data_IF_756150681068
#
_entry.id   IF_756150681068
#
_cell.length_a   1.000
_cell.length_b   1.000
_cell.length_c   1.000
_cell.angle_alpha   90.00
_cell.angle_beta   90.00
_cell.angle_gamma   90.00
#
_symmetry.space_group_name_H-M   'P 1'
#
loop_
_entity.id
_entity.type
_entity.pdbx_description
1 polymer ?
#
# COMPACT_ATOMS: atom_id res chain seq x y z
N UNK A 1 14.26 22.80 17.16
CA UNK A 1 14.05 21.61 17.22
C UNK A 1 13.69 20.72 16.53
N UNK A 2 14.84 20.31 15.90
CA UNK A 2 13.69 19.12 14.87
C UNK A 2 12.71 18.53 15.83
N UNK A 3 11.74 18.14 15.15
CA UNK A 3 10.75 16.89 15.51
C UNK A 3 11.97 15.74 15.25
N UNK A 4 12.03 14.56 16.00
CA UNK A 4 12.93 13.67 15.89
C UNK A 4 11.83 12.64 15.52
N UNK A 5 12.04 11.57 14.43
CA UNK A 5 11.52 10.12 14.52
C UNK A 5 10.33 9.91 15.38
N UNK A 6 9.13 9.34 15.65
CA UNK A 6 8.80 8.44 14.17
C UNK A 6 7.34 7.94 15.00
N UNK A 7 6.54 8.82 14.30
CA UNK A 7 5.11 8.82 14.44
C UNK A 7 4.67 7.54 13.11
N UNK A 8 4.78 6.31 13.34
CA UNK A 8 4.53 5.34 12.48
C UNK A 8 2.71 5.00 12.79
N UNK A 9 2.44 5.27 11.59
CA UNK A 9 0.57 5.61 11.87
C UNK A 9 0.53 4.16 12.36
N UNK A 10 -0.12 4.21 14.09
CA UNK A 10 -0.84 3.07 14.63
C UNK A 10 -1.92 2.50 13.72
N UNK A 11 -1.67 1.93 12.86
CA UNK A 11 -3.18 1.05 12.32
C UNK A 11 -3.69 0.07 13.46
N UNK A 12 -4.54 0.40 13.40
CA UNK A 12 -5.48 -0.75 14.25
C UNK A 12 -5.90 -2.48 13.58
N UNK A 13 -6.44 -3.22 14.26
CA UNK A 13 -6.18 -4.76 13.72
C UNK A 13 -7.42 -4.67 12.60
N UNK A 14 -8.31 -3.95 12.65
CA UNK A 14 -9.06 -3.78 11.23
C UNK A 14 -8.39 -2.91 10.42
N UNK A 15 -7.85 -2.22 10.00
CA UNK A 15 -7.57 -1.31 9.05
C UNK A 15 -6.18 -2.22 8.60
N UNK A 16 -5.22 -2.99 9.71
CA UNK A 16 -4.37 -3.98 8.82
C UNK A 16 -5.16 -5.10 8.06
N UNK A 17 -6.35 -5.66 8.64
CA UNK A 17 -7.09 -6.28 7.40
C UNK A 17 -7.46 -6.11 6.17
N UNK A 18 -7.96 -4.73 6.26
CA UNK A 18 -8.84 -4.01 5.21
C UNK A 18 -7.52 -4.07 4.18
N UNK A 19 -6.49 -3.52 4.38
CA UNK A 19 -4.92 -3.68 3.69
C UNK A 19 -4.68 -4.70 2.97
N UNK A 20 -4.35 -5.59 4.20
CA UNK A 20 -4.38 -7.27 3.78
C UNK A 20 -5.33 -8.12 2.69
N UNK A 21 -6.88 -7.67 2.57
CA UNK A 21 -8.23 -8.28 2.06
C UNK A 21 -8.04 -7.09 0.45
N UNK A 22 -7.40 -6.43 0.77
CA UNK A 22 -7.15 -4.83 -0.85
C UNK A 22 -5.78 -5.63 -1.84
N UNK A 23 -4.92 -6.38 -0.88
CA UNK A 23 -3.79 -6.79 -1.75
C UNK A 23 -4.28 -8.11 -2.35
N UNK A 24 -4.90 -9.01 -1.23
CA UNK A 24 -5.37 -10.66 -1.81
C UNK A 24 -6.84 -10.47 -3.22
N UNK A 25 -7.21 -9.10 -3.18
CA UNK A 25 -8.31 -8.71 -4.10
C UNK A 25 -7.56 -7.83 -5.45
N UNK A 26 -6.31 -7.26 -5.07
CA UNK A 26 -5.67 -6.51 -5.73
C UNK A 26 -4.66 -6.46 -5.76
N UNK A 27 -3.90 -7.69 -6.28
CA UNK A 27 -2.63 -8.34 -6.19
C UNK A 27 -1.92 -7.10 -6.92
N UNK A 28 -0.75 -6.62 -6.53
CA UNK A 28 0.19 -5.63 -7.19
C UNK A 28 0.87 -5.73 -8.37
N UNK A 29 0.72 -5.16 -8.97
CA UNK A 29 0.90 -5.67 -10.77
C UNK A 29 2.32 -4.78 -11.38
N UNK A 30 3.05 -5.42 -11.50
CA UNK A 30 4.37 -5.16 -11.91
C UNK A 30 4.17 -4.01 -13.05
N UNK A 31 3.69 -3.99 -13.70
CA UNK A 31 2.92 -3.35 -15.18
C UNK A 31 2.67 -1.98 -14.93
N UNK A 32 2.11 -1.43 -13.85
CA UNK A 32 1.61 0.09 -13.29
C UNK A 32 2.97 0.51 -12.58
N UNK A 33 4.18 -0.03 -11.96
CA UNK A 33 5.24 0.40 -11.29
C UNK A 33 5.22 2.06 -11.90
N UNK A 34 5.97 2.01 -13.04
CA UNK A 34 6.15 2.98 -13.87
C UNK A 34 5.17 4.45 -13.44
N UNK A 35 4.02 4.05 -13.90
CA UNK A 35 2.54 5.16 -13.62
C UNK A 35 2.35 5.38 -12.16
N UNK A 36 2.79 4.46 -11.02
CA UNK A 36 2.19 4.55 -9.95
C UNK A 36 3.42 5.79 -9.47
N UNK A 37 4.44 5.41 -9.83
CA UNK A 37 5.63 5.90 -9.47
C UNK A 37 6.16 7.49 -9.97
N UNK A 38 5.21 7.97 -10.90
CA UNK A 38 5.05 9.29 -11.97
C UNK A 38 4.00 10.27 -11.16
N UNK A 39 4.07 11.31 -11.79
CA UNK A 39 3.43 12.38 -11.40
C UNK A 39 1.57 12.10 -12.59
N UNK A 40 0.88 10.82 -11.73
CA UNK A 40 0.04 10.39 -12.87
C UNK A 40 -1.38 11.75 -12.14
N UNK A 41 -2.04 12.41 -13.03
CA UNK A 41 -2.89 13.42 -12.70
C UNK A 41 -4.25 13.00 -13.60
N UNK A 42 -4.52 11.77 -13.70
CA UNK A 42 -5.66 11.12 -14.97
C UNK A 42 -6.60 10.37 -13.57
N UNK A 43 -7.58 9.81 -14.00
CA UNK A 43 -8.70 9.61 -13.39
C UNK A 43 -8.75 7.87 -13.83
N UNK A 44 -7.89 7.25 -13.80
CA UNK A 44 -7.96 5.71 -14.05
C UNK A 44 -7.97 4.98 -12.88
N UNK A 45 -9.03 4.37 -12.83
CA UNK A 45 -9.57 3.91 -11.58
C UNK A 45 -8.83 2.58 -11.06
N UNK A 46 -7.78 2.04 -12.55
CA UNK A 46 -7.24 1.28 -12.09
C UNK A 46 -6.17 1.19 -11.80
N UNK A 47 -5.43 2.79 -12.28
CA UNK A 47 -3.98 2.96 -11.68
C UNK A 47 -4.05 3.44 -10.17
N UNK A 48 -5.29 4.08 -9.68
CA UNK A 48 -5.63 4.55 -8.61
C UNK A 48 -5.99 2.96 -7.49
N UNK A 49 -6.42 1.67 -8.30
CA UNK A 49 -6.49 0.65 -6.98
C UNK A 49 -4.96 0.36 -6.83
N UNK A 50 -4.08 0.34 -8.04
CA UNK A 50 -2.48 -0.01 -7.97
C UNK A 50 -1.99 1.04 -7.18
N UNK A 51 -1.97 2.23 -7.23
CA UNK A 51 -1.34 2.71 -6.23
C UNK A 51 -1.63 2.50 -4.90
N UNK A 52 -3.06 2.45 -4.50
CA UNK A 52 -3.32 2.12 -3.11
C UNK A 52 -2.83 0.48 -2.85
N UNK A 53 -2.94 -0.27 -3.32
CA UNK A 53 -2.45 -1.63 -3.03
C UNK A 53 -0.74 -1.59 -3.40
N UNK A 54 -0.11 -0.92 -3.50
CA UNK A 54 1.22 -0.75 -3.63
C UNK A 54 1.55 0.00 -2.60
N UNK A 55 0.67 1.04 -1.60
CA UNK A 55 0.89 1.50 -0.47
C UNK A 55 0.52 0.33 0.86
N UNK A 56 -0.86 0.02 0.75
CA UNK A 56 -0.98 -1.07 1.62
C UNK A 56 0.37 -2.61 1.65
N UNK A 57 0.44 -2.59 0.56
CA UNK A 57 1.94 -3.62 0.64
C UNK A 57 3.14 -2.91 1.28
N UNK A 58 3.29 -1.85 1.15
CA UNK A 58 4.39 -1.02 1.87
C UNK A 58 4.41 -0.90 3.24
N UNK A 59 3.35 -0.02 3.89
CA UNK A 59 2.65 0.06 4.93
C UNK A 59 2.62 -1.52 5.64
N UNK A 60 2.30 -2.65 5.06
CA UNK A 60 2.24 -3.99 6.07
C UNK A 60 3.06 -4.73 5.73
N UNK A 61 4.48 -4.51 5.02
CA UNK A 61 5.91 -4.82 5.20
C UNK A 61 6.38 -4.38 5.96
N UNK A 62 6.29 -3.17 6.28
CA UNK A 62 6.71 -2.16 7.67
C UNK A 62 6.33 -3.02 8.72
N UNK A 63 5.22 -3.40 9.21
CA UNK A 63 4.16 -3.76 9.79
C UNK A 63 4.88 -5.32 10.36
N UNK A 64 5.24 -6.23 9.57
CA UNK A 64 5.38 -7.57 9.25
C UNK A 64 4.01 -8.26 9.36
N UNK A 65 3.63 -7.71 8.61
CA UNK A 65 1.95 -8.37 8.68
C UNK A 65 1.63 -8.51 7.29
N UNK A 66 2.13 -8.77 6.28
CA UNK A 66 1.81 -9.32 5.27
C UNK A 66 0.94 -10.37 4.93
N UNK A 67 -0.26 -10.68 4.25
CA UNK A 67 -0.97 -11.51 3.71
C UNK A 67 0.28 -13.10 3.44
N UNK A 68 -0.53 -14.48 3.34
CA UNK A 68 0.51 -14.90 3.28
C UNK A 68 0.15 -15.44 1.71
N UNK A 69 1.41 -15.45 0.82
CA UNK A 69 1.37 -15.93 -0.69
C UNK A 69 2.30 -14.04 -1.27
N UNK A 70 1.90 -13.19 -0.19
CA UNK A 70 2.69 -12.00 -0.97
C UNK A 70 4.15 -11.92 -0.37
N UNK A 71 4.99 -11.75 -0.96
CA UNK A 71 6.73 -11.72 -0.49
C UNK A 71 7.31 -10.14 -1.02
#
# INVERSE_FOLDING_TARGET
MVPNSTNKPSYTEQEVREMQQVLLETPVDPAYDDICNSFYDGWDRTVHRQMYARDCYSILKELGKLPPGIE
#
